data_IF_905132055659
#
_entry.id   IF_905132055659
#
_cell.length_a   1.000
_cell.length_b   1.000
_cell.length_c   1.000
_cell.angle_alpha   90.00
_cell.angle_beta   90.00
_cell.angle_gamma   90.00
#
_symmetry.space_group_name_H-M   'P 1'
#
loop_
_entity.id
_entity.type
_entity.pdbx_description
1 polymer ?
#
# COMPACT_ATOMS: atom_id res chain seq x y z
N UNK A 1 14.33 -17.24 13.26
CA UNK A 1 14.06 -16.23 14.32
C UNK A 1 12.88 -15.86 14.71
N UNK A 2 12.07 -16.15 15.76
CA UNK A 2 10.45 -15.85 15.66
C UNK A 2 10.10 -14.45 15.63
N UNK A 3 9.19 -14.14 14.96
CA UNK A 3 8.72 -12.70 14.93
C UNK A 3 8.89 -12.03 15.99
N UNK A 4 9.42 -10.69 16.10
CA UNK A 4 9.42 -9.94 17.38
C UNK A 4 8.48 -8.29 16.99
N UNK A 5 7.60 -8.83 17.84
CA UNK A 5 6.26 -7.57 17.81
C UNK A 5 6.75 -6.44 18.44
N UNK A 6 6.97 -5.11 18.00
CA UNK A 6 7.07 -4.11 18.51
C UNK A 6 5.58 -3.31 18.99
N UNK A 7 5.23 -2.77 19.65
CA UNK A 7 4.31 -1.78 20.04
C UNK A 7 3.83 -0.31 18.83
N UNK A 8 3.32 -0.75 18.42
CA UNK A 8 2.65 0.81 17.89
C UNK A 8 1.50 1.59 19.02
N UNK A 9 0.91 0.66 19.77
CA UNK A 9 -0.10 1.33 20.45
C UNK A 9 0.19 0.13 21.76
N UNK A 10 -1.09 0.24 23.06
CA UNK A 10 -1.43 -0.96 23.87
C UNK A 10 -1.57 -1.76 23.39
N UNK A 11 -2.64 -2.21 22.13
CA UNK A 11 -3.16 -3.09 21.53
C UNK A 11 -3.14 -3.16 19.84
N UNK A 12 -1.84 -2.20 18.95
CA UNK A 12 -1.72 -2.44 17.99
C UNK A 12 -0.29 -2.81 17.79
N UNK A 13 0.25 -4.32 17.29
CA UNK A 13 2.03 -4.21 17.11
C UNK A 13 1.94 -4.20 15.71
N UNK A 14 3.63 -4.36 15.30
CA UNK A 14 4.22 -4.46 13.80
C UNK A 14 5.43 -5.08 14.40
N UNK A 15 5.53 -6.42 13.18
CA UNK A 15 6.89 -6.88 13.04
C UNK A 15 7.45 -7.21 11.66
N UNK A 16 8.55 -6.76 11.63
CA UNK A 16 8.50 -6.62 10.41
C UNK A 16 9.49 -8.53 9.98
N UNK A 17 9.28 -8.99 8.68
CA UNK A 17 9.99 -9.75 8.49
C UNK A 17 10.60 -9.94 6.82
N UNK A 18 11.71 -10.62 6.73
CA UNK A 18 12.73 -10.77 5.91
C UNK A 18 12.14 -12.18 4.63
N UNK A 19 12.77 -11.87 3.27
CA UNK A 19 13.92 -11.35 2.92
C UNK A 19 13.24 -9.61 2.42
N UNK A 20 12.19 -9.41 2.27
CA UNK A 20 11.98 -8.36 1.70
C UNK A 20 11.65 -6.86 2.52
N UNK A 21 11.48 -7.19 4.21
CA UNK A 21 11.22 -5.97 5.10
C UNK A 21 9.84 -5.58 5.26
N UNK A 22 8.95 -6.79 4.73
CA UNK A 22 7.49 -6.36 5.17
C UNK A 22 7.38 -6.23 6.42
N UNK A 23 6.36 -5.18 6.66
CA UNK A 23 5.51 -5.29 7.82
C UNK A 23 4.44 -5.83 7.83
N UNK A 24 4.07 -6.09 9.09
CA UNK A 24 3.20 -7.00 9.30
C UNK A 24 2.24 -7.13 10.64
N UNK A 25 1.12 -6.51 10.46
CA UNK A 25 0.26 -5.71 11.29
C UNK A 25 0.08 -7.02 12.61
N UNK A 26 -0.56 -6.73 14.21
CA UNK A 26 -1.22 -7.15 14.86
C UNK A 26 -2.07 -6.49 15.24
N UNK A 27 -3.37 -6.37 15.26
CA UNK A 27 -4.33 -5.87 16.22
C UNK A 27 -5.29 -6.54 17.50
N UNK A 28 -4.97 -6.38 18.32
CA UNK A 28 -5.64 -7.00 19.60
C UNK A 28 -7.10 -6.87 20.25
N UNK A 29 -7.93 -7.28 20.19
CA UNK A 29 -8.59 -7.25 20.98
C UNK A 29 -9.17 -7.55 22.18
N UNK A 30 -10.21 -7.46 23.03
CA UNK A 30 -10.42 -8.74 24.59
C UNK A 30 -11.27 -9.88 23.50
N UNK A 31 -11.72 -9.72 22.57
CA UNK A 31 -12.55 -11.18 22.58
C UNK A 31 -11.75 -12.04 21.45
N UNK A 32 -11.01 -11.13 20.22
CA UNK A 32 -10.21 -12.03 19.16
C UNK A 32 -8.71 -11.11 18.97
N UNK A 33 -7.95 -11.53 17.86
CA UNK A 33 -7.25 -10.26 17.03
C UNK A 33 -7.10 -10.81 16.16
N UNK A 34 -6.52 -9.73 15.54
CA UNK A 34 -6.24 -10.22 13.76
C UNK A 34 -4.93 -9.70 12.93
N UNK A 35 -4.60 -10.12 12.14
CA UNK A 35 -3.25 -10.06 11.44
C UNK A 35 -3.42 -9.23 9.64
N UNK A 36 -2.41 -8.46 9.87
CA UNK A 36 -2.40 -7.68 8.07
C UNK A 36 -1.33 -7.91 7.90
N UNK A 37 -1.98 -8.37 6.69
CA UNK A 37 -0.68 -9.17 5.59
C UNK A 37 -0.03 -10.37 5.93
N UNK A 38 0.53 -11.32 5.51
CA UNK A 38 1.06 -12.75 5.80
C UNK A 38 2.46 -13.02 5.99
N UNK A 39 3.20 -12.34 5.13
CA UNK A 39 4.72 -12.71 4.32
C UNK A 39 4.70 -13.26 3.30
N UNK A 40 6.24 -13.61 3.43
CA UNK A 40 6.70 -14.10 1.81
C UNK A 40 6.16 -15.55 2.06
N UNK A 41 6.14 -16.72 3.06
CA UNK A 41 6.04 -18.03 2.48
C UNK A 41 5.01 -18.34 3.40
N UNK A 42 4.31 -19.87 2.90
CA UNK A 42 4.07 -20.31 3.99
C UNK A 42 4.33 -20.40 5.05
N UNK A 43 5.13 -21.31 5.17
CA UNK A 43 6.39 -21.68 6.49
C UNK A 43 6.42 -20.24 7.38
N UNK A 44 6.72 -19.32 6.86
CA UNK A 44 6.87 -18.00 7.33
C UNK A 44 5.04 -17.31 7.68
N UNK A 45 4.42 -17.66 6.82
CA UNK A 45 2.76 -17.54 7.60
C UNK A 45 2.62 -17.86 8.66
N UNK A 46 3.07 -19.63 8.93
CA UNK A 46 2.55 -20.28 9.84
C UNK A 46 3.42 -19.41 11.11
N UNK A 47 4.81 -19.22 11.11
CA UNK A 47 5.54 -18.94 12.01
C UNK A 47 4.65 -17.67 12.45
N UNK A 48 4.33 -16.66 11.66
CA UNK A 48 4.17 -15.86 12.42
C UNK A 48 2.60 -16.09 12.88
N UNK A 49 1.64 -16.53 12.39
CA UNK A 49 0.37 -16.84 13.43
C UNK A 49 1.01 -17.23 14.82
N UNK A 50 1.69 -18.25 15.10
CA UNK A 50 1.93 -19.05 16.10
C UNK A 50 2.58 -17.76 17.14
N UNK A 51 3.58 -17.13 16.37
CA UNK A 51 4.07 -15.84 17.56
C UNK A 51 2.89 -14.99 17.92
N UNK A 52 2.34 -14.25 16.86
CA UNK A 52 0.77 -13.74 17.29
C UNK A 52 -0.29 -14.30 18.06
N UNK A 53 -0.24 -15.36 17.76
CA UNK A 53 -1.06 -16.08 18.92
C UNK A 53 -0.32 -15.78 20.55
N UNK A 54 0.90 -16.04 20.71
CA UNK A 54 1.22 -15.58 21.56
C UNK A 54 1.58 -14.53 22.11
N UNK A 55 1.69 -13.26 21.40
CA UNK A 55 1.61 -11.83 21.80
C UNK A 55 0.06 -12.02 22.04
N UNK A 56 -1.03 -11.46 21.62
CA UNK A 56 -2.10 -11.86 21.95
C UNK A 56 -2.72 -11.90 22.56
N UNK A 57 -2.48 -13.42 22.80
CA UNK A 57 -3.25 -14.15 24.29
C UNK A 57 -4.74 -14.20 24.21
N UNK A 58 -5.46 -14.02 22.71
CA UNK A 58 -6.64 -14.22 22.79
C UNK A 58 -6.45 -14.66 21.20
N UNK A 59 -7.54 -15.35 20.86
CA UNK A 59 -8.04 -15.96 19.70
C UNK A 59 -7.66 -15.11 18.48
N UNK A 60 -6.06 -15.75 17.70
CA UNK A 60 -6.35 -15.23 16.48
C UNK A 60 -7.39 -15.67 15.54
N UNK A 61 -7.92 -15.02 14.40
CA UNK A 61 -9.42 -15.46 14.04
C UNK A 61 -9.50 -14.88 12.76
N UNK A 62 -8.39 -13.60 12.34
CA UNK A 62 -8.48 -13.49 10.56
C UNK A 62 -7.21 -12.53 10.36
N UNK A 63 -7.11 -12.98 9.44
CA UNK A 63 -6.12 -12.08 8.19
C UNK A 63 -6.50 -11.38 7.45
N UNK A 64 -6.30 -9.59 6.93
CA UNK A 64 -6.48 -9.00 6.48
C UNK A 64 -5.45 -8.60 5.43
N UNK A 65 -5.59 -9.11 3.97
CA UNK A 65 -4.53 -8.71 2.84
C UNK A 65 -4.61 -7.26 2.18
N UNK A 66 -3.37 -7.01 2.54
CA UNK A 66 -3.54 -5.12 1.58
C UNK A 66 -3.43 -5.09 0.63
N UNK A 67 -3.08 -6.05 -0.08
CA UNK A 67 -3.15 -5.76 -1.79
C UNK A 67 -2.20 -7.06 -2.42
N UNK A 68 -2.33 -7.21 -3.97
CA UNK A 68 -2.26 -8.68 -4.26
C UNK A 68 -0.72 -8.21 -4.71
N UNK A 69 0.24 -8.37 -4.01
CA UNK A 69 1.86 -8.33 -3.72
C UNK A 69 2.47 -9.71 -3.03
N UNK A 70 3.16 -10.19 -3.63
CA UNK A 70 3.73 -11.97 -3.11
C UNK A 70 4.12 -11.88 -1.90
N UNK A 71 4.83 -10.72 -1.19
CA UNK A 71 5.66 -10.75 0.15
C UNK A 71 4.60 -10.39 1.14
N UNK A 72 3.20 -9.86 0.34
CA UNK A 72 1.90 -9.68 1.53
C UNK A 72 0.90 -10.83 1.89
N UNK A 73 0.97 -11.60 0.50
CA UNK A 73 -0.06 -12.65 0.42
C UNK A 73 0.73 -14.09 0.55
N UNK A 74 2.31 -14.37 -0.06
CA UNK A 74 2.47 -15.77 0.11
C UNK A 74 2.52 -16.60 1.10
N UNK A 75 2.48 -16.09 2.42
CA UNK A 75 2.36 -16.38 3.77
C UNK A 75 1.23 -17.00 4.02
N UNK A 76 0.00 -16.83 3.06
CA UNK A 76 -1.41 -17.23 3.52
C UNK A 76 -1.58 -18.33 3.43
N UNK A 77 -0.71 -19.30 2.55
CA UNK A 77 -1.00 -20.80 2.64
C UNK A 77 -0.62 -21.45 4.27
N UNK A 78 0.16 -21.01 4.84
CA UNK A 78 0.50 -21.14 6.32
C UNK A 78 -0.48 -20.78 7.73
N UNK A 79 -1.96 -20.43 7.22
CA UNK A 79 -2.83 -19.55 7.77
C UNK A 79 -4.22 -20.13 7.79
N UNK A 80 -4.58 -20.96 7.23
CA UNK A 80 -5.54 -21.79 6.74
C UNK A 80 -6.77 -21.77 7.40
N UNK A 81 -6.52 -21.62 8.55
CA UNK A 81 -7.85 -21.52 9.75
C UNK A 81 -8.37 -20.79 10.23
N UNK A 82 -7.37 -19.36 9.31
CA UNK A 82 -7.75 -18.02 9.97
C UNK A 82 -8.95 -17.86 8.52
N UNK A 83 -10.01 -16.57 8.87
CA UNK A 83 -10.79 -15.84 7.58
C UNK A 83 -10.07 -15.23 7.17
N UNK A 84 -9.45 -15.14 6.25
CA UNK A 84 -8.87 -14.49 4.86
C UNK A 84 -9.91 -13.08 4.52
N UNK A 85 -9.46 -11.78 4.39
CA UNK A 85 -10.34 -10.73 4.29
C UNK A 85 -9.23 -10.14 3.03
N UNK A 86 -9.63 -9.62 2.30
CA UNK A 86 -9.00 -9.01 0.95
C UNK A 86 -10.30 -8.22 -0.05
N UNK A 87 -9.52 -7.53 -1.02
CA UNK A 87 -10.16 -6.72 -2.08
C UNK A 87 -10.81 -7.66 -2.84
N UNK A 88 -12.12 -7.41 -3.90
CA UNK A 88 -12.15 -8.86 -4.76
C UNK A 88 -11.52 -8.25 -6.08
N UNK A 89 -11.00 -7.30 -6.62
CA UNK A 89 -10.12 -7.26 -7.22
C UNK A 89 -8.44 -7.88 -6.88
N UNK A 90 -8.32 -8.23 -5.54
CA UNK A 90 -7.16 -9.11 -5.27
C UNK A 90 -7.16 -10.62 -6.41
N UNK A 91 -6.86 -11.02 -6.88
CA UNK A 91 -7.09 -11.98 -8.02
C UNK A 91 -5.45 -13.17 -7.70
N UNK A 92 -4.62 -13.05 -7.43
CA UNK A 92 -3.11 -14.01 -7.12
C UNK A 92 -4.06 -15.32 -6.68
N UNK A 93 -4.81 -15.48 -5.41
CA UNK A 93 -5.05 -16.32 -4.62
C UNK A 93 -6.75 -15.99 -4.29
N UNK A 94 -7.60 -17.10 -3.71
CA UNK A 94 -8.57 -17.14 -3.35
C UNK A 94 -8.87 -16.66 -1.91
N UNK A 95 -9.33 -15.22 -1.10
CA UNK A 95 -9.92 -15.08 -0.05
C UNK A 95 -10.71 -15.77 0.42
N UNK A 96 -11.10 -16.23 2.16
CA UNK A 96 -12.49 -16.60 2.40
C UNK A 96 -13.48 -15.93 2.14
N UNK A 97 -13.13 -14.58 2.41
CA UNK A 97 -13.76 -13.50 2.07
C UNK A 97 -13.75 -11.80 1.41
N UNK A 98 -14.11 -11.75 0.52
CA UNK A 98 -14.27 -10.56 -0.01
C UNK A 98 -15.13 -9.46 0.14
N UNK A 99 -14.31 -8.56 0.06
CA UNK A 99 -14.96 -6.92 -0.24
C UNK A 99 -14.77 -5.76 -1.20
N UNK A 100 -16.11 -5.00 -1.59
CA UNK A 100 -15.56 -4.20 -2.62
C UNK A 100 -15.41 -2.83 -1.91
N UNK A 101 -16.32 -1.74 -1.12
CA UNK A 101 -16.00 -0.45 -1.09
C UNK A 101 -15.34 -0.87 0.57
N UNK A 102 -16.16 -1.06 1.65
CA UNK A 102 -15.62 -1.20 2.51
C UNK A 102 -16.15 -2.43 3.50
N UNK A 103 -15.39 -2.73 4.91
CA UNK A 103 -15.87 -3.76 5.89
C UNK A 103 -15.40 -3.67 7.44
N UNK A 104 -16.29 -3.47 8.22
CA UNK A 104 -15.82 -3.93 9.65
C UNK A 104 -15.27 -5.38 10.14
N UNK A 105 -14.36 -5.37 11.24
CA UNK A 105 -14.32 -6.61 11.82
C UNK A 105 -14.30 -6.00 13.25
N UNK A 106 -15.16 -6.59 14.24
CA UNK A 106 -14.96 -6.68 15.35
C UNK A 106 -14.49 -7.77 16.02
N UNK A 107 -13.48 -7.24 17.30
CA UNK A 107 -12.65 -7.98 17.94
C UNK A 107 -12.95 -8.42 19.21
N UNK A 108 -14.17 -7.99 19.55
CA UNK A 108 -14.72 -7.62 20.73
C UNK A 108 -15.64 -6.20 21.33
N UNK A 109 -14.41 -5.37 21.74
CA UNK A 109 -14.66 -3.98 22.18
C UNK A 109 -13.94 -3.23 20.92
N UNK A 110 -13.11 -3.75 20.38
CA UNK A 110 -12.01 -2.86 19.23
C UNK A 110 -12.60 -3.69 17.97
N UNK A 111 -12.95 -2.35 16.98
CA UNK A 111 -13.16 -2.45 16.21
C UNK A 111 -12.18 -2.24 14.99
N UNK A 112 -12.32 -3.20 13.81
CA UNK A 112 -11.02 -2.86 12.80
C UNK A 112 -12.01 -2.67 11.03
N UNK A 113 -11.57 -1.02 10.24
CA UNK A 113 -12.31 -0.94 9.44
C UNK A 113 -11.51 -1.34 7.94
N UNK A 114 -11.65 -1.74 7.35
CA UNK A 114 -11.40 -2.20 5.58
C UNK A 114 -12.46 -0.91 5.04
N UNK A 115 -11.00 -0.62 4.26
CA UNK A 115 -11.69 0.36 3.02
C UNK A 115 -10.72 0.72 1.62
N UNK A 116 -11.50 0.82 0.88
CA UNK A 116 -10.80 0.36 -0.38
C UNK A 116 -11.27 1.97 -1.45
N UNK A 117 -10.14 2.79 -1.36
CA UNK A 117 -10.70 4.77 -1.92
C UNK A 117 -10.43 4.44 -3.23
N UNK A 118 -10.07 3.46 -3.93
CA UNK A 118 -9.96 2.89 -5.46
C UNK A 118 -8.19 2.51 -5.96
N UNK A 119 -8.13 2.03 -6.78
CA UNK A 119 -6.86 1.81 -7.17
C UNK A 119 -5.56 2.60 -7.31
N UNK A 120 -4.30 2.24 -6.42
CA UNK A 120 -3.24 3.55 -6.10
C UNK A 120 -2.22 2.57 -6.28
N UNK A 121 -1.76 1.69 -5.50
CA UNK A 121 -0.28 0.71 -5.86
C UNK A 121 -0.61 -0.35 -6.01
N UNK A 122 -1.89 -1.06 -5.82
CA UNK A 122 -2.30 -1.88 -7.01
C UNK A 122 -3.89 -1.75 -7.27
N UNK A 123 -4.64 -2.90 -8.10
CA UNK A 123 -6.09 -2.41 -7.82
C UNK A 123 -6.84 -2.95 -6.75
N UNK A 124 -6.21 -3.52 -6.10
CA UNK A 124 -6.43 -4.47 -4.56
C UNK A 124 -6.36 -3.90 -3.41
N UNK A 125 -6.10 -2.23 -3.06
CA UNK A 125 -5.76 -1.89 -2.03
C UNK A 125 -6.50 -1.63 -1.30
N UNK A 126 -6.23 -2.03 0.21
CA UNK A 126 -6.96 -1.96 1.23
C UNK A 126 -6.22 -1.09 2.48
N UNK A 127 -7.34 -0.34 2.48
CA UNK A 127 -6.82 0.46 3.97
C UNK A 127 -7.23 -0.15 5.29
N UNK A 128 -6.66 -0.14 6.56
CA UNK A 128 -7.16 -1.01 7.67
C UNK A 128 -6.95 0.22 8.34
N UNK A 129 -7.66 0.83 9.01
CA UNK A 129 -8.50 1.81 9.88
C UNK A 129 -8.63 0.97 11.37
N UNK A 130 -7.76 1.54 12.49
CA UNK A 130 -8.16 1.11 13.78
C UNK A 130 -8.24 2.07 14.78
N UNK A 131 -9.49 2.75 14.52
CA UNK A 131 -10.00 3.99 15.17
C UNK A 131 -9.75 3.83 16.72
N UNK A 132 -9.66 2.65 17.20
CA UNK A 132 -9.72 3.07 18.85
C UNK A 132 -8.53 3.40 19.60
N UNK A 133 -7.53 3.04 18.33
CA UNK A 133 -5.66 2.79 18.48
C UNK A 133 -5.44 4.22 17.93
N UNK A 134 -5.90 4.93 17.36
CA UNK A 134 -5.47 6.14 15.82
C UNK A 134 -4.50 5.66 14.88
N UNK A 135 -4.29 4.25 14.34
CA UNK A 135 -3.10 3.64 13.25
C UNK A 135 -3.98 3.35 12.21
N UNK A 136 -3.14 3.57 11.18
CA UNK A 136 -3.86 2.97 9.89
C UNK A 136 -3.19 2.20 9.27
N UNK A 137 -2.98 0.55 8.58
CA UNK A 137 -2.29 0.38 8.28
C UNK A 137 -2.59 0.13 6.62
N UNK A 138 -1.39 1.15 5.94
CA UNK A 138 -1.74 1.38 4.71
C UNK A 138 -1.35 0.55 3.33
N UNK A 139 -0.88 -0.53 3.62
CA UNK A 139 0.25 -1.29 2.71
C UNK A 139 1.21 -0.38 2.35
N UNK A 140 1.51 -0.83 0.63
CA UNK A 140 2.64 -0.26 -0.16
C UNK A 140 2.21 1.28 -0.44
N UNK A 141 0.71 2.04 -0.28
CA UNK A 141 0.27 2.62 -0.41
C UNK A 141 1.47 3.96 -0.03
N UNK A 142 2.06 3.64 1.15
CA UNK A 142 2.99 4.51 1.83
C UNK A 142 4.15 3.43 1.96
N UNK A 143 5.53 4.04 1.04
CA UNK A 143 6.83 3.50 1.30
C UNK A 143 7.83 4.08 2.15
N UNK A 144 8.56 3.33 3.35
CA UNK A 144 9.12 4.00 4.38
C UNK A 144 10.54 3.61 3.56
N UNK A 145 10.78 2.23 3.32
CA UNK A 145 12.03 1.10 3.23
C UNK A 145 12.49 1.47 2.10
N UNK A 146 11.98 2.51 0.87
CA UNK A 146 12.65 2.41 -0.23
C UNK A 146 11.20 3.71 -1.00
N UNK A 147 11.53 4.00 -2.10
CA UNK A 147 10.81 4.65 -3.34
C UNK A 147 9.49 3.76 -3.95
N UNK A 148 8.39 4.47 -3.67
CA UNK A 148 7.56 4.18 -3.95
C UNK A 148 7.32 2.99 -5.26
N UNK A 149 6.82 1.88 -5.08
CA UNK A 149 6.98 0.75 -6.20
C UNK A 149 5.78 1.26 -7.19
N UNK A 150 6.30 0.72 -8.47
CA UNK A 150 5.47 1.24 -9.39
C UNK A 150 5.15 -0.14 -10.30
N UNK A 151 4.21 -1.05 -10.72
CA UNK A 151 3.87 -2.04 -11.55
C UNK A 151 2.68 -1.87 -12.70
N UNK A 152 2.74 -2.83 -13.58
CA UNK A 152 1.23 -2.76 -14.37
C UNK A 152 0.10 -2.76 -13.70
N UNK A 153 0.13 -3.03 -12.57
CA UNK A 153 -1.24 -3.08 -12.19
C UNK A 153 -1.47 -1.80 -11.13
N UNK A 154 -0.39 -0.68 -11.01
CA UNK A 154 -0.74 0.36 -10.32
C UNK A 154 -1.28 1.24 -11.27
N UNK A 155 -2.09 2.52 -10.67
CA UNK A 155 -2.51 3.53 -10.79
C UNK A 155 -2.06 5.24 -10.72
N UNK A 156 -1.05 5.71 -11.15
CA UNK A 156 -0.31 6.66 -10.66
C UNK A 156 -1.45 7.74 -10.82
N UNK A 157 -2.11 7.77 -11.73
CA UNK A 157 -3.18 8.98 -12.00
C UNK A 157 -4.14 8.41 -10.69
N UNK A 158 -4.60 7.89 -10.59
CA UNK A 158 -4.89 8.08 -8.97
C UNK A 158 -4.68 7.50 -7.70
N UNK A 159 -3.53 6.86 -7.49
CA UNK A 159 -2.84 6.87 -6.12
C UNK A 159 -2.71 8.15 -5.57
N UNK A 160 -2.76 9.76 -5.66
CA UNK A 160 -2.91 10.41 -4.93
C UNK A 160 -3.74 10.76 -4.23
N UNK A 161 -5.32 10.51 -5.38
CA UNK A 161 -6.53 10.49 -4.54
C UNK A 161 -6.69 9.66 -3.40
N UNK A 162 -6.36 8.11 -3.77
CA UNK A 162 -6.37 7.22 -2.62
C UNK A 162 -5.72 7.92 -1.78
N UNK A 163 -4.35 8.38 -1.43
CA UNK A 163 -3.72 9.25 -0.32
C UNK A 163 -4.69 10.05 0.19
N UNK A 164 -5.09 11.37 -0.21
CA UNK A 164 -6.07 12.18 0.43
C UNK A 164 -7.82 11.94 1.10
N UNK A 165 -8.01 10.21 0.10
CA UNK A 165 -8.94 9.54 1.41
C UNK A 165 -8.16 9.12 2.46
N UNK A 166 -7.18 8.57 2.39
CA UNK A 166 -6.32 8.03 3.67
C UNK A 166 -5.98 9.48 4.47
N UNK A 167 -5.47 10.81 3.69
CA UNK A 167 -5.28 11.49 5.32
C UNK A 167 -6.53 12.70 5.27
N UNK A 168 -7.83 12.70 4.35
CA UNK A 168 -8.56 13.32 5.12
C UNK A 168 -9.03 12.37 6.41
N UNK A 169 -8.82 11.10 6.24
CA UNK A 169 -9.81 10.31 7.23
C UNK A 169 -8.79 10.29 8.99
N UNK A 170 -7.57 11.08 8.57
CA UNK A 170 -6.37 10.75 9.84
C UNK A 170 -6.67 11.76 10.56
N UNK A 171 -6.02 12.11 11.88
CA UNK A 171 -6.20 13.37 12.25
C UNK A 171 -3.95 13.35 12.47
N UNK A 172 -3.74 14.76 13.43
CA UNK A 172 -2.55 14.83 13.65
C UNK A 172 -1.72 14.39 13.89
N UNK A 173 -2.35 13.45 15.17
CA UNK A 173 -1.74 12.32 15.99
C UNK A 173 -1.76 10.71 15.48
N UNK A 174 -2.51 11.00 14.26
CA UNK A 174 -2.72 9.46 13.35
C UNK A 174 -1.39 9.19 13.17
N UNK A 175 -0.74 7.28 13.69
CA UNK A 175 0.20 7.01 12.86
C UNK A 175 -0.09 5.99 11.69
N UNK A 176 1.09 5.61 11.04
CA UNK A 176 0.88 4.94 9.72
C UNK A 176 1.60 3.69 9.84
N UNK A 177 1.31 2.49 9.37
CA UNK A 177 2.29 1.51 9.33
C UNK A 177 2.20 1.56 7.88
N UNK A 178 3.30 1.86 7.22
CA UNK A 178 3.68 1.14 5.56
C UNK A 178 3.75 -0.05 5.57
N UNK A 179 3.88 -0.46 3.97
CA UNK A 179 3.93 -1.64 3.44
C UNK A 179 5.43 -2.00 3.97
N UNK A 180 6.34 -0.81 3.56
CA UNK A 180 7.67 -1.65 4.24
C UNK A 180 8.36 -0.23 5.35
N UNK A 181 9.25 -0.56 5.67
CA UNK A 181 10.27 0.38 6.82
C UNK A 181 9.31 0.39 8.06
N UNK A 182 9.53 1.66 8.83
CA UNK A 182 9.33 2.29 10.03
C UNK A 182 7.97 2.74 10.16
N UNK A 183 7.65 2.60 11.59
CA UNK A 183 5.88 3.78 11.63
C UNK A 183 6.22 4.83 11.67
N UNK A 184 5.15 6.23 11.05
CA UNK A 184 5.49 6.87 9.96
C UNK A 184 4.33 8.01 10.29
N UNK A 185 4.20 9.35 10.35
CA UNK A 185 3.16 10.40 11.11
C UNK A 185 2.35 10.97 9.68
N UNK A 186 2.03 11.94 9.97
CA UNK A 186 1.12 12.29 8.72
C UNK A 186 1.77 12.88 7.94
N UNK A 187 2.65 13.75 8.59
CA UNK A 187 3.68 15.04 7.73
C UNK A 187 4.14 13.89 6.29
N UNK A 188 4.88 12.63 6.99
CA UNK A 188 5.90 11.58 6.09
C UNK A 188 4.37 11.31 4.48
N UNK A 189 3.35 10.81 4.88
CA UNK A 189 2.11 10.94 4.17
C UNK A 189 1.88 11.89 3.38
N UNK A 190 2.10 13.09 4.19
CA UNK A 190 1.47 13.94 3.09
C UNK A 190 2.42 14.36 1.99
N UNK A 191 4.08 14.31 2.58
CA UNK A 191 4.98 14.54 1.27
C UNK A 191 4.89 13.42 0.51
N UNK A 192 4.82 12.21 0.69
CA UNK A 192 5.06 11.43 -0.56
C UNK A 192 3.67 11.08 -1.00
N UNK A 193 2.58 10.83 -0.76
CA UNK A 193 1.72 11.92 -1.34
C UNK A 193 1.53 12.88 -2.75
N UNK A 194 2.95 14.11 -2.24
CA UNK A 194 2.76 15.32 -2.73
C UNK A 194 3.84 14.94 -4.03
N UNK A 195 4.52 14.11 -3.65
CA UNK A 195 5.92 13.75 -4.72
C UNK A 195 5.67 12.39 -5.48
N UNK A 196 4.44 11.46 -5.31
CA UNK A 196 3.61 10.68 -6.20
C UNK A 196 2.88 11.78 -7.48
N UNK A 197 2.01 12.93 -6.58
CA UNK A 197 1.09 13.59 -7.44
C UNK A 197 2.25 14.20 -8.32
N UNK A 198 3.20 14.81 -7.81
CA UNK A 198 4.48 15.84 -8.84
C UNK A 198 4.89 14.91 -9.95
N UNK A 199 5.28 13.65 -9.59
CA UNK A 199 5.51 12.44 -10.68
C UNK A 199 4.69 12.82 -11.84
N UNK A 200 3.26 12.19 -11.93
CA UNK A 200 2.66 12.55 -12.86
C UNK A 200 2.26 13.62 -13.92
N UNK A 201 2.17 14.59 -12.88
CA UNK A 201 1.71 16.34 -13.25
C UNK A 201 3.13 16.75 -13.68
N UNK A 202 4.30 16.55 -13.55
CA UNK A 202 5.23 16.75 -14.16
C UNK A 202 5.56 15.98 -15.50
N UNK A 203 5.44 14.88 -15.36
CA UNK A 203 5.58 14.23 -16.49
C UNK A 203 4.27 14.49 -17.80
N UNK A 204 3.04 14.55 -17.39
CA UNK A 204 2.11 15.64 -17.98
C UNK A 204 2.53 17.27 -19.03
N UNK A 205 3.40 17.74 -17.86
CA UNK A 205 3.97 18.79 -18.25
C UNK A 205 4.78 18.85 -19.22
N UNK A 206 6.10 17.87 -19.39
CA UNK A 206 6.85 17.64 -19.93
C UNK A 206 6.35 17.29 -21.75
N UNK A 207 5.30 16.02 -21.31
CA UNK A 207 4.78 15.77 -22.60
C UNK A 207 4.03 16.48 -23.52
N UNK A 208 3.30 18.00 -22.75
CA UNK A 208 2.76 18.73 -23.22
C UNK A 208 3.75 19.73 -24.00
N UNK A 209 4.99 19.80 -23.20
CA UNK A 209 6.43 20.46 -23.83
C UNK A 209 6.89 19.76 -24.83
N UNK A 210 6.91 18.44 -25.51
CA UNK A 210 7.44 17.94 -26.25
C UNK A 210 8.56 17.15 -25.88
N UNK A 211 8.98 16.81 -24.41
CA UNK A 211 9.43 15.65 -24.31
C UNK A 211 9.27 14.08 -24.52
N UNK A 212 10.50 14.12 -24.65
CA UNK A 212 10.24 12.22 -25.14
C UNK A 212 10.34 11.54 -23.92
N UNK A 213 9.88 10.33 -23.58
CA UNK A 213 9.81 9.14 -22.61
C UNK A 213 11.34 8.80 -22.44
N UNK A 214 12.25 8.75 -22.91
CA UNK A 214 13.87 8.87 -23.24
C UNK A 214 14.83 9.75 -22.70
N UNK A 215 14.08 10.96 -22.79
CA UNK A 215 14.58 12.10 -22.18
C UNK A 215 14.15 12.68 -21.00
N UNK A 216 12.94 12.13 -20.36
CA UNK A 216 12.27 12.71 -19.49
C UNK A 216 13.34 12.40 -17.81
N UNK A 217 13.51 11.02 -17.54
CA UNK A 217 14.37 10.75 -16.14
C UNK A 217 15.51 11.87 -15.88
N UNK A 218 16.32 12.92 -16.95
CA UNK A 218 17.11 13.96 -17.09
C UNK A 218 16.55 15.05 -17.25
N UNK A 219 15.27 15.15 -17.75
CA UNK A 219 14.95 16.73 -18.02
C UNK A 219 14.42 17.59 -16.48
N UNK A 220 14.89 17.10 -15.61
CA UNK A 220 14.13 17.75 -13.91
C UNK A 220 15.02 16.76 -13.44
N UNK A 221 15.20 17.58 -12.37
CA UNK A 221 15.78 16.67 -10.96
C UNK A 221 14.35 15.89 -10.05
N UNK A 222 14.58 14.76 -10.09
CA UNK A 222 13.45 14.20 -9.51
C UNK A 222 13.23 13.70 -7.74
N UNK A 223 12.70 12.99 -6.77
CA UNK A 223 12.67 12.96 -5.78
C UNK A 223 13.18 11.49 -5.30
N UNK A 224 12.78 10.86 -7.10
CA UNK A 224 12.93 8.80 -7.03
C UNK A 224 14.30 8.22 -7.93
N UNK A 225 14.56 7.38 -6.99
CA UNK A 225 15.94 6.97 -7.86
C UNK A 225 15.91 6.43 -9.69
N UNK A 226 16.61 6.04 -9.91
CA UNK A 226 16.47 5.81 -11.80
C UNK A 226 16.29 4.82 -11.63
N UNK A 227 16.26 3.45 -10.64
CA UNK A 227 15.34 2.06 -11.26
C UNK A 227 13.64 2.69 -10.69
N UNK A 228 13.55 3.66 -10.08
CA UNK A 228 11.94 3.65 -10.07
C UNK A 228 11.17 4.74 -10.95
N UNK A 229 12.26 5.63 -11.66
CA UNK A 229 11.88 6.32 -12.56
C UNK A 229 11.76 5.65 -13.88
N UNK A 230 12.74 4.15 -14.07
CA UNK A 230 12.48 3.45 -15.18
C UNK A 230 11.35 2.48 -15.46
N UNK A 231 10.53 2.66 -14.57
CA UNK A 231 9.41 2.05 -14.58
C UNK A 231 8.02 2.96 -14.39
N UNK A 232 8.15 3.91 -13.64
CA UNK A 232 7.06 5.12 -13.59
C UNK A 232 6.91 6.00 -14.48
N UNK A 233 8.07 6.82 -15.19
CA UNK A 233 7.87 7.37 -15.92
C UNK A 233 6.74 6.56 -17.49
N UNK A 234 7.42 5.42 -17.53
CA UNK A 234 6.96 4.64 -18.99
C UNK A 234 5.22 4.49 -18.50
N UNK A 235 4.69 4.35 -17.41
CA UNK A 235 3.32 4.37 -16.83
C UNK A 235 2.56 5.06 -17.08
N UNK A 236 3.20 6.49 -16.18
CA UNK A 236 2.73 7.62 -16.80
C UNK A 236 2.53 8.42 -18.17
N UNK A 237 3.47 8.03 -19.05
CA UNK A 237 3.26 8.49 -20.35
C UNK A 237 2.06 7.06 -21.09
N UNK A 238 1.99 5.88 -20.76
CA UNK A 238 0.96 5.48 -21.06
C UNK A 238 -0.32 5.54 -20.38
N UNK A 239 -0.42 5.82 -19.18
CA UNK A 239 -1.47 6.41 -19.18
C UNK A 239 -2.27 7.73 -19.48
N UNK A 240 -0.98 8.68 -20.04
CA UNK A 240 -1.45 9.97 -19.93
C UNK A 240 -1.57 9.98 -21.95
N UNK A 241 -1.14 8.78 -22.58
CA UNK A 241 -1.21 8.74 -23.97
C UNK A 241 -3.25 7.98 -24.41
N UNK A 242 -3.25 7.22 -22.89
CA UNK A 242 -4.79 7.27 -22.93
C UNK A 242 -6.23 8.15 -22.54
N UNK A 243 -5.49 9.06 -22.31
CA UNK A 243 -6.18 10.39 -22.07
C UNK A 243 -6.18 10.86 -23.66
N UNK A 244 -5.41 10.79 -23.91
CA UNK A 244 -5.32 11.44 -25.61
C UNK A 244 -4.08 12.87 -25.12
N UNK A 245 -3.26 12.80 -23.87
CA UNK A 245 -2.06 13.34 -23.93
C UNK A 245 -0.74 13.02 -24.32
N UNK A 246 -0.44 13.55 -25.92
CA UNK A 246 0.67 12.88 -26.69
C UNK A 246 2.05 14.36 -26.83
N UNK A 247 3.17 13.78 -27.14
CA UNK A 247 3.79 15.11 -27.41
C UNK A 247 3.14 15.54 -28.58
N UNK A 248 3.45 16.64 -28.48
CA UNK A 248 3.10 17.57 -30.14
C UNK A 248 4.21 17.35 -30.84
N UNK A 249 4.20 17.13 -31.56
CA UNK A 249 4.92 16.92 -32.99
C UNK A 249 4.73 18.50 -33.29
N UNK A 250 5.82 19.49 -33.05
CA UNK A 250 6.33 20.67 -33.92
C UNK A 250 4.99 20.93 -35.00
N UNK A 251 4.09 21.94 -34.90
CA UNK A 251 3.30 22.78 -35.81
C UNK A 251 4.41 23.48 -36.59
N UNK A 252 3.89 22.85 -37.89
CA UNK A 252 4.56 23.59 -39.26
C UNK A 252 4.48 24.79 -39.45
N UNK A 253 5.69 25.76 -38.98
CA UNK A 253 6.25 26.75 -38.84
C UNK A 253 6.41 27.17 -39.80
N UNK A 254 6.94 26.36 -41.07
CA UNK A 254 6.84 26.54 -42.25
C UNK A 254 6.01 26.02 -43.10
N UNK A 255 4.61 26.97 -43.83
CA UNK A 255 3.83 26.61 -44.82
C UNK A 255 4.66 27.33 -45.88
N UNK A 256 5.63 25.91 -46.78
CA UNK A 256 6.06 26.18 -48.14
C UNK A 256 5.24 25.15 -48.74
#
# INVERSE_FOLDING_TARGET
MSPVWTPVTDRTFVTTVEPHGVNVGLVVGDEAALLIDSGNTAEQGAELLASAREQAGVPVTHVVLTHDHADHTGGLAGMQELTSVAHEDLTSLTPTRQFSMALAIQLGAQRVELVHFGEGHTRSDVIVFVPGENVIFVGDLLEQGGDPQVDETTSLSNWPTVLDGVLGACTDSTRFVPGHGTVVDRDFAFIQRAEIAMLYSQTEMMIQQGTRLEDAATATEWPFTAETLAVALPKAYAELAAKGIEPKRQLPIFGV
#
